data_IF_762071685554
#
_entry.id   IF_762071685554
#
_cell.length_a   1.000
_cell.length_b   1.000
_cell.length_c   1.000
_cell.angle_alpha   90.00
_cell.angle_beta   90.00
_cell.angle_gamma   90.00
#
_symmetry.space_group_name_H-M   'P 1'
#
loop_
_entity.id
_entity.type
_entity.pdbx_description
1 polymer ?
#
# COMPACT_ATOMS: atom_id res chain seq x y z
N UNK A 1 19.39 5.33 18.92
CA UNK A 1 18.14 4.69 17.76
C UNK A 1 18.15 6.19 17.06
N UNK A 2 18.19 5.92 15.75
CA UNK A 2 17.72 7.25 15.03
C UNK A 2 16.18 7.58 14.36
N UNK A 3 15.62 8.62 14.47
CA UNK A 3 14.79 9.01 13.97
C UNK A 3 14.16 8.35 12.69
N UNK A 4 13.15 7.22 13.17
CA UNK A 4 12.73 6.92 11.21
C UNK A 4 12.42 8.05 10.56
N UNK A 5 12.64 9.28 10.38
CA UNK A 5 12.34 10.38 9.63
C UNK A 5 14.13 10.90 8.96
N UNK A 6 14.92 10.57 10.51
CA UNK A 6 16.40 11.41 9.52
C UNK A 6 16.75 10.06 8.29
N UNK A 7 16.40 8.78 8.93
CA UNK A 7 16.85 7.77 7.70
C UNK A 7 16.74 8.18 6.61
N UNK A 8 15.65 8.87 6.26
CA UNK A 8 15.07 9.26 4.81
C UNK A 8 14.97 10.52 3.74
N UNK A 9 16.30 11.33 4.93
CA UNK A 9 16.63 12.58 4.56
C UNK A 9 17.39 12.54 2.95
N UNK A 10 17.63 11.85 2.66
CA UNK A 10 18.77 11.20 1.53
C UNK A 10 18.16 11.04 0.49
N UNK A 11 17.17 10.99 0.74
CA UNK A 11 16.08 10.79 -0.96
C UNK A 11 16.25 12.26 -1.45
N UNK A 12 16.74 12.62 -2.38
CA UNK A 12 16.81 13.71 -2.99
C UNK A 12 15.67 14.37 -4.57
N UNK A 13 14.85 15.33 -3.95
CA UNK A 13 13.39 15.50 -4.96
C UNK A 13 14.01 16.63 -5.77
N UNK A 14 13.38 15.75 -7.05
CA UNK A 14 12.99 17.67 -8.06
C UNK A 14 11.96 17.98 -7.39
N UNK A 15 12.53 19.53 -7.96
CA UNK A 15 11.23 20.33 -8.10
C UNK A 15 10.63 20.71 -8.82
N UNK A 16 9.29 20.41 -8.88
CA UNK A 16 8.42 20.42 -9.99
C UNK A 16 7.23 21.64 -9.53
N UNK A 17 6.82 22.57 -10.55
CA UNK A 17 6.34 23.54 -10.21
C UNK A 17 5.20 23.47 -9.69
N UNK A 18 3.98 23.89 -8.46
CA UNK A 18 2.80 23.71 -8.07
C UNK A 18 1.57 24.40 -8.73
N UNK A 19 1.06 23.87 -9.85
CA UNK A 19 -0.47 24.76 -9.92
C UNK A 19 -1.68 24.38 -9.14
N UNK A 20 -1.61 23.42 -7.95
CA UNK A 20 -2.84 23.39 -7.07
C UNK A 20 -1.73 22.46 -5.93
N UNK A 21 -2.85 22.46 -4.64
CA UNK A 21 -2.38 21.46 -3.29
C UNK A 21 -3.27 20.24 -4.18
N UNK A 22 -2.07 18.89 -3.45
CA UNK A 22 -3.02 17.52 -4.25
C UNK A 22 -4.16 17.19 -3.42
N UNK A 23 -5.13 16.93 -3.17
CA UNK A 23 -6.38 16.00 -2.26
C UNK A 23 -5.89 14.71 -2.31
N UNK A 24 -5.68 13.99 -3.29
CA UNK A 24 -5.25 12.67 -2.97
C UNK A 24 -3.55 11.84 -3.76
N UNK A 25 -2.66 11.67 -2.48
CA UNK A 25 -1.58 11.13 -3.20
C UNK A 25 -1.66 9.89 -3.50
N UNK A 26 -1.53 9.47 -4.71
CA UNK A 26 -1.61 7.91 -4.97
C UNK A 26 0.30 7.15 -4.77
N UNK A 27 0.31 5.91 -3.70
CA UNK A 27 1.48 4.76 -4.05
C UNK A 27 1.65 3.94 -4.75
N UNK A 28 2.27 4.07 -5.70
CA UNK A 28 2.31 2.46 -6.57
C UNK A 28 3.87 2.40 -6.59
N UNK A 29 3.72 1.07 -6.15
CA UNK A 29 5.03 0.12 -5.86
C UNK A 29 5.49 0.07 -7.24
N UNK A 30 6.48 -0.22 -7.60
CA UNK A 30 7.06 -0.50 -9.21
C UNK A 30 8.14 -1.60 -9.16
N UNK A 31 8.24 -2.72 -9.72
CA UNK A 31 9.48 -3.67 -9.51
C UNK A 31 9.48 -4.34 -10.61
N UNK A 32 10.46 -4.34 -11.27
CA UNK A 32 10.90 -4.83 -12.95
C UNK A 32 9.36 -4.79 -13.71
N UNK A 33 8.95 -3.60 -13.98
CA UNK A 33 7.81 -3.75 -14.96
C UNK A 33 7.99 -3.15 -15.99
N UNK A 34 9.05 -2.95 -16.92
CA UNK A 34 9.99 -2.51 -17.98
C UNK A 34 9.32 -2.55 -18.90
N UNK A 35 8.42 -3.56 -19.44
CA UNK A 35 7.69 -3.97 -20.47
C UNK A 35 6.10 -3.04 -20.20
N UNK A 36 5.63 -3.31 -19.41
CA UNK A 36 3.70 -2.59 -19.10
C UNK A 36 3.52 -1.35 -18.10
N UNK A 37 5.42 -0.64 -17.52
CA UNK A 37 4.56 0.31 -16.93
C UNK A 37 4.70 1.44 -17.89
N UNK A 38 5.04 1.76 -18.94
CA UNK A 38 4.46 2.89 -19.60
C UNK A 38 3.27 3.18 -20.23
N UNK A 39 2.81 2.17 -20.84
CA UNK A 39 1.44 1.51 -21.09
C UNK A 39 0.44 1.93 -19.94
N UNK A 40 0.94 1.45 -18.84
CA UNK A 40 -0.49 1.33 -18.11
C UNK A 40 -0.20 2.83 -16.78
N UNK A 41 0.72 3.41 -17.14
CA UNK A 41 1.08 4.53 -16.19
C UNK A 41 0.55 5.42 -17.29
N UNK A 42 0.66 5.39 -18.74
CA UNK A 42 -0.32 6.38 -19.65
C UNK A 42 -1.88 6.32 -18.55
N UNK A 43 -2.23 5.12 -19.18
CA UNK A 43 -4.14 5.02 -19.11
C UNK A 43 -4.16 4.75 -17.73
N UNK A 44 -3.49 4.66 -16.44
CA UNK A 44 -3.94 5.30 -14.96
C UNK A 44 -3.87 6.89 -14.77
N UNK A 45 -2.48 7.20 -15.47
CA UNK A 45 -2.96 8.88 -15.50
C UNK A 45 -4.31 9.72 -16.43
N UNK A 46 -4.33 9.29 -17.16
CA UNK A 46 -5.65 9.50 -17.43
C UNK A 46 -6.52 9.45 -17.48
N UNK A 47 -7.11 8.24 -17.14
CA UNK A 47 -7.97 7.59 -16.27
C UNK A 47 -8.33 8.80 -15.02
N UNK A 48 -7.76 9.23 -14.20
CA UNK A 48 -7.11 10.47 -12.78
C UNK A 48 -7.93 11.39 -13.28
N UNK A 49 -6.89 11.70 -14.35
CA UNK A 49 -7.39 13.14 -15.06
C UNK A 49 -8.89 13.53 -15.54
N UNK A 50 -9.63 12.56 -15.71
CA UNK A 50 -10.95 12.56 -15.87
C UNK A 50 -11.74 12.52 -14.81
N UNK A 51 -11.33 11.84 -13.45
CA UNK A 51 -11.85 12.34 -12.14
C UNK A 51 -12.15 13.96 -11.46
N UNK A 52 -11.25 14.78 -12.11
CA UNK A 52 -11.65 16.10 -11.71
C UNK A 52 -10.86 16.61 -10.49
N UNK A 53 -9.82 15.31 -10.07
CA UNK A 53 -9.87 15.60 -8.32
C UNK A 53 -8.39 15.61 -8.52
N UNK A 54 -7.62 17.04 -7.91
CA UNK A 54 -6.20 16.99 -7.48
C UNK A 54 -5.38 15.97 -7.20
N UNK A 55 -4.57 15.58 -7.63
CA UNK A 55 -4.04 14.67 -7.69
C UNK A 55 -2.47 14.55 -7.37
N UNK A 56 -1.50 13.40 -6.75
CA UNK A 56 -0.30 13.38 -7.37
C UNK A 56 -0.13 11.74 -7.19
N UNK A 57 1.00 11.29 -8.12
CA UNK A 57 0.94 9.90 -8.25
C UNK A 57 2.81 9.80 -7.10
N UNK A 58 3.06 8.91 -7.04
CA UNK A 58 4.60 8.73 -6.33
C UNK A 58 4.37 7.25 -6.73
N UNK A 59 5.22 7.40 -7.69
CA UNK A 59 5.86 5.86 -8.06
C UNK A 59 7.49 5.28 -7.40
N UNK A 60 6.67 4.11 -6.51
CA UNK A 60 8.07 3.96 -5.31
C UNK A 60 8.99 2.66 -6.08
N UNK A 61 10.12 3.26 -6.91
CA UNK A 61 10.86 2.21 -7.95
C UNK A 61 11.77 1.43 -6.66
N UNK A 62 11.58 -0.16 -6.92
CA UNK A 62 12.08 -0.64 -5.70
C UNK A 62 12.56 -1.76 -6.14
N UNK A 63 14.28 -0.92 -6.06
CA UNK A 63 15.07 -1.96 -6.46
C UNK A 63 15.34 -2.72 -7.71
N UNK A 64 14.28 -2.01 -8.84
CA UNK A 64 14.56 -3.18 -10.13
C UNK A 64 15.65 -3.53 -10.89
N UNK A 65 16.19 -4.42 -11.17
CA UNK A 65 16.93 -5.07 -12.06
C UNK A 65 16.97 -4.82 -13.43
N UNK A 66 15.79 -3.79 -14.05
CA UNK A 66 15.22 -4.37 -15.44
C UNK A 66 15.64 -2.47 -15.81
N UNK A 67 14.79 -2.28 -16.90
CA UNK A 67 14.73 -0.55 -16.99
C UNK A 67 13.70 -0.08 -16.51
N UNK A 68 12.86 -0.23 -15.65
CA UNK A 68 12.01 0.13 -15.09
C UNK A 68 12.50 1.40 -14.26
N UNK A 69 13.89 1.46 -13.41
CA UNK A 69 14.19 2.90 -12.86
C UNK A 69 14.46 3.90 -13.94
N UNK A 70 15.03 3.57 -15.23
CA UNK A 70 14.51 4.52 -16.40
C UNK A 70 13.16 5.26 -16.85
N UNK A 71 12.91 4.08 -16.77
CA UNK A 71 11.12 4.26 -17.60
C UNK A 71 10.23 5.47 -16.12
N UNK A 72 10.33 4.91 -14.78
CA UNK A 72 9.77 5.47 -14.06
C UNK A 72 10.30 7.37 -13.83
N UNK A 73 11.68 7.28 -13.83
CA UNK A 73 12.24 8.65 -13.99
C UNK A 73 11.88 9.76 -15.25
N UNK A 74 11.86 8.67 -16.67
CA UNK A 74 11.07 9.20 -17.59
C UNK A 74 9.26 9.93 -17.61
N UNK A 75 8.83 9.36 -17.15
CA UNK A 75 7.03 9.35 -16.66
C UNK A 75 6.63 10.29 -15.86
N UNK A 76 8.42 10.89 -15.13
CA UNK A 76 8.16 11.44 -13.62
C UNK A 76 8.33 12.90 -14.56
N UNK A 77 9.52 12.95 -15.58
CA UNK A 77 9.71 14.14 -16.31
C UNK A 77 8.45 14.68 -17.24
N UNK A 78 8.06 13.64 -17.96
CA UNK A 78 7.29 13.69 -18.98
C UNK A 78 5.43 14.00 -18.34
N UNK A 79 4.70 13.82 -17.25
CA UNK A 79 3.65 13.96 -16.74
C UNK A 79 3.91 14.96 -14.88
N UNK A 80 2.94 15.73 -15.60
CA UNK A 80 2.50 16.36 -14.59
C UNK A 80 1.72 15.92 -13.48
N UNK A 81 2.17 16.01 -11.86
CA UNK A 81 1.90 15.32 -10.63
C UNK A 81 2.65 13.84 -10.48
N UNK A 82 3.29 13.86 -11.51
CA UNK A 82 3.99 11.97 -11.36
C UNK A 82 5.62 12.01 -10.69
N UNK A 83 5.64 11.66 -9.59
CA UNK A 83 6.91 12.04 -9.03
C UNK A 83 7.67 10.14 -8.51
N UNK A 84 9.16 10.08 -8.77
CA UNK A 84 9.65 8.69 -8.55
C UNK A 84 10.23 8.90 -7.25
N UNK A 85 10.68 7.36 -6.38
CA UNK A 85 11.47 7.73 -5.41
C UNK A 85 11.65 5.86 -5.48
N UNK A 86 13.25 6.38 -5.42
CA UNK A 86 14.25 4.86 -5.96
C UNK A 86 14.65 4.71 -4.74
N UNK A 87 14.15 3.40 -4.33
CA UNK A 87 14.68 2.82 -3.18
C UNK A 87 15.89 1.31 -3.85
N UNK A 88 17.26 1.96 -3.61
CA UNK A 88 17.90 1.13 -3.75
C UNK A 88 18.37 -0.37 -3.90
N UNK A 89 17.28 -1.06 -2.95
CA UNK A 89 17.23 -2.31 -2.77
C UNK A 89 16.05 -2.95 -2.82
N UNK A 90 15.54 -3.89 -3.43
CA UNK A 90 14.33 -4.52 -3.39
C UNK A 90 14.06 -4.81 -2.08
N UNK A 91 12.75 -4.08 -1.66
CA UNK A 91 12.27 -4.10 -0.31
C UNK A 91 11.06 -3.85 -0.40
N UNK A 92 9.53 -4.24 -0.72
CA UNK A 92 8.37 -3.78 -0.75
C UNK A 92 8.03 -2.63 0.57
N UNK A 93 7.94 -2.98 1.39
CA UNK A 93 7.97 -2.46 2.39
C UNK A 93 8.44 -1.27 2.90
N UNK A 94 9.89 -0.98 2.52
CA UNK A 94 10.53 -0.18 2.45
C UNK A 94 10.11 1.19 1.32
N UNK A 95 9.75 0.42 -0.01
CA UNK A 95 9.15 1.63 -0.97
C UNK A 95 8.05 2.20 -0.58
N UNK A 96 6.90 1.47 -0.20
CA UNK A 96 5.81 1.54 0.56
C UNK A 96 5.67 2.77 1.56
N UNK A 97 6.60 2.32 2.81
CA UNK A 97 6.27 3.00 3.88
C UNK A 97 7.15 4.82 3.06
N UNK A 98 8.13 4.16 2.57
CA UNK A 98 8.53 6.01 1.84
C UNK A 98 7.63 6.27 1.07
N UNK A 99 7.34 6.25 0.19
CA UNK A 99 6.23 6.46 -0.77
C UNK A 99 4.61 7.26 0.31
N UNK A 100 4.54 6.30 1.16
CA UNK A 100 3.51 6.86 2.27
C UNK A 100 3.85 7.89 2.88
N UNK A 101 4.72 8.07 3.70
CA UNK A 101 5.06 8.71 4.23
C UNK A 101 5.29 10.18 3.69
N UNK A 102 6.47 9.94 1.92
CA UNK A 102 6.12 11.30 0.96
C UNK A 102 5.33 11.80 0.71
N UNK A 103 3.67 11.28 0.70
CA UNK A 103 2.32 11.89 0.21
C UNK A 103 2.31 12.87 0.68
N UNK A 104 1.76 14.12 -0.01
CA UNK A 104 1.21 15.33 0.83
C UNK A 104 0.20 15.53 0.54
N UNK A 105 -1.18 14.89 0.16
CA UNK A 105 -2.31 14.93 0.44
C UNK A 105 -2.73 14.55 1.17
N UNK A 106 -4.16 15.08 2.03
CA UNK A 106 -4.58 14.70 2.86
C UNK A 106 -5.54 12.91 2.88
N UNK A 107 -5.82 12.93 1.69
CA UNK A 107 -6.02 10.99 2.02
C UNK A 107 -4.90 10.19 0.66
N UNK A 108 -4.29 9.19 1.10
CA UNK A 108 -3.45 8.58 0.65
C UNK A 108 -3.93 6.95 0.04
N UNK A 109 -3.76 6.86 -1.34
CA UNK A 109 -4.03 5.69 -1.90
C UNK A 109 -3.26 5.19 -2.30
N UNK A 110 -2.90 3.54 -1.93
CA UNK A 110 -2.16 2.49 -2.38
C UNK A 110 -2.79 1.77 -3.32
N UNK A 111 -2.25 1.69 -4.62
CA UNK A 111 -2.85 0.54 -5.68
C UNK A 111 -1.35 0.13 -6.74
N UNK A 112 -1.59 -1.41 -7.24
CA UNK A 112 -0.60 -1.80 -8.05
C UNK A 112 -0.73 -1.11 -9.80
N UNK A 113 0.21 -0.84 -10.09
CA UNK A 113 0.04 -0.27 -11.60
C UNK A 113 -0.61 -1.36 -12.17
N UNK A 114 -1.20 -2.39 -12.23
CA UNK A 114 -1.96 -3.81 -13.07
C UNK A 114 -3.23 -3.71 -11.91
N UNK A 115 -3.20 -3.53 -11.24
CA UNK A 115 -4.36 -3.41 -10.44
C UNK A 115 -5.24 -2.11 -9.66
N UNK A 116 -5.55 -1.51 -9.91
CA UNK A 116 -6.59 -0.04 -9.67
C UNK A 116 -7.95 -0.20 -10.23
N UNK A 117 -8.56 0.77 -9.57
CA UNK A 117 -9.94 0.90 -9.95
C UNK A 117 -10.40 2.50 -9.50
N UNK A 118 -10.68 3.21 -10.39
CA UNK A 118 -11.68 4.57 -10.00
C UNK A 118 -12.48 4.22 -9.73
N UNK A 119 -13.36 3.64 -9.71
CA UNK A 119 -14.93 3.20 -9.05
C UNK A 119 -14.48 2.86 -7.18
N UNK A 120 -13.81 2.23 -6.99
CA UNK A 120 -13.18 2.28 -5.58
C UNK A 120 -12.55 3.67 -4.93
N UNK A 121 -11.75 4.30 -6.04
CA UNK A 121 -11.10 5.85 -5.49
C UNK A 121 -12.50 6.35 -5.39
N UNK A 122 -13.24 6.78 -6.11
CA UNK A 122 -14.25 7.53 -5.54
C UNK A 122 -15.31 7.00 -4.45
N UNK A 123 -15.69 5.70 -3.86
CA UNK A 123 -16.45 5.37 -3.50
C UNK A 123 -14.98 5.14 -1.60
N UNK A 124 -14.05 5.19 -1.68
CA UNK A 124 -13.06 5.48 -0.82
C UNK A 124 -13.21 6.85 -0.65
N UNK A 125 -13.17 7.69 -1.21
CA UNK A 125 -13.07 9.51 -1.04
C UNK A 125 -14.43 9.67 -0.32
N UNK A 126 -15.34 9.14 -0.56
CA UNK A 126 -16.96 9.25 0.54
C UNK A 126 -16.58 8.58 1.69
N UNK A 127 -16.20 7.58 1.56
CA UNK A 127 -16.44 6.88 2.96
C UNK A 127 -15.21 7.34 4.02
N UNK A 128 -13.64 7.64 3.62
CA UNK A 128 -13.19 8.56 4.22
C UNK A 128 -13.33 9.89 5.37
N UNK A 129 -14.60 10.55 4.81
CA UNK A 129 -15.06 11.39 5.18
C UNK A 129 -15.37 10.61 7.03
N UNK A 130 -16.03 9.16 6.84
CA UNK A 130 -16.59 8.78 8.10
C UNK A 130 -15.62 7.73 8.68
N UNK A 131 -14.94 7.35 7.75
CA UNK A 131 -13.85 6.16 8.29
C UNK A 131 -12.64 6.48 8.13
N UNK A 132 -11.60 5.88 8.53
CA UNK A 132 -10.01 6.34 8.60
C UNK A 132 -9.34 5.50 7.59
N UNK A 133 -9.59 4.32 7.81
CA UNK A 133 -9.02 3.35 6.54
C UNK A 133 -10.03 2.36 5.44
N UNK A 134 -10.53 2.53 4.20
CA UNK A 134 -10.98 1.95 3.55
C UNK A 134 -10.14 0.98 2.57
N UNK A 135 -10.57 -0.14 2.67
CA UNK A 135 -10.33 -1.16 2.45
C UNK A 135 -10.62 -2.26 0.68
N UNK A 136 -10.16 -2.72 -0.33
CA UNK A 136 -10.89 -3.02 -1.22
C UNK A 136 -10.83 -4.77 -0.71
N UNK A 137 -12.01 -5.27 -0.55
CA UNK A 137 -12.02 -6.92 0.02
C UNK A 137 -12.65 -7.75 -0.89
N UNK A 138 -11.77 -8.70 -0.98
CA UNK A 138 -12.43 -9.97 -2.03
C UNK A 138 -13.36 -10.96 -1.32
N UNK A 139 -13.36 -10.65 0.49
CA UNK A 139 -14.41 -10.96 1.44
C UNK A 139 -15.50 -10.78 1.79
N UNK A 140 -15.14 -9.36 1.21
CA UNK A 140 -16.71 -8.33 1.49
C UNK A 140 -17.93 -8.65 1.24
N UNK A 141 -19.24 -8.58 1.62
CA UNK A 141 -20.44 -8.91 1.02
C UNK A 141 -20.56 -8.31 -0.29
N UNK A 142 -21.05 -8.97 -1.11
CA UNK A 142 -21.50 -8.19 -2.80
C UNK A 142 -19.77 -8.67 -3.72
N UNK A 143 -18.72 -8.60 -3.08
CA UNK A 143 -17.49 -9.24 -3.75
C UNK A 143 -17.46 -10.33 -5.16
N UNK A 144 -16.80 -10.48 -5.68
CA UNK A 144 -16.40 -11.14 -6.86
C UNK A 144 -15.30 -11.54 -7.34
N UNK A 145 -14.83 -13.04 -6.58
CA UNK A 145 -13.50 -13.50 -7.22
C UNK A 145 -13.83 -14.10 -8.08
N UNK A 146 -12.80 -14.47 -8.92
CA UNK A 146 -12.94 -15.07 -10.21
C UNK A 146 -11.56 -15.85 -10.07
N UNK A 147 -11.17 -15.77 -9.51
CA UNK A 147 -9.73 -16.53 -9.18
C UNK A 147 -9.70 -18.11 -9.29
N UNK A 148 -8.94 -19.29 -9.51
CA UNK A 148 -9.25 -19.99 -8.73
C UNK A 148 -9.75 -20.68 -7.52
N UNK A 149 -10.27 -21.90 -7.27
CA UNK A 149 -10.50 -22.80 -5.85
C UNK A 149 -9.26 -22.10 -4.53
N UNK A 150 -8.09 -22.77 -4.76
CA UNK A 150 -6.98 -22.59 -4.40
C UNK A 150 -6.36 -21.73 -3.88
N UNK A 151 -6.86 -19.94 -4.53
CA UNK A 151 -6.53 -18.70 -4.44
C UNK A 151 -7.51 -18.47 -3.46
N UNK A 152 -9.09 -18.49 -3.60
CA UNK A 152 -10.13 -18.29 -2.73
C UNK A 152 -9.81 -19.29 -1.30
N UNK A 153 -9.20 -19.80 -1.06
CA UNK A 153 -9.10 -21.29 0.07
C UNK A 153 -7.54 -20.51 1.15
N UNK A 154 -7.04 -19.72 -0.23
CA UNK A 154 -5.61 -19.57 0.84
C UNK A 154 -5.52 -17.94 1.33
N UNK A 155 -6.67 -17.22 0.61
CA UNK A 155 -7.00 -16.37 1.31
C UNK A 155 -8.31 -16.17 2.36
N UNK A 156 -8.86 -17.11 2.57
CA UNK A 156 -9.34 -17.44 3.59
C UNK A 156 -8.51 -18.16 4.63
N UNK A 157 -7.51 -18.74 4.66
CA UNK A 157 -7.00 -19.49 5.46
C UNK A 157 -6.11 -18.00 5.73
N UNK A 158 -5.66 -17.95 5.42
CA UNK A 158 -4.90 -16.20 5.88
C UNK A 158 -5.05 -15.63 6.85
N UNK A 159 -6.56 -14.68 5.90
CA UNK A 159 -7.73 -14.00 7.03
C UNK A 159 -8.15 -14.87 8.26
N UNK A 160 -8.40 -16.21 8.73
CA UNK A 160 -8.24 -17.16 9.52
C UNK A 160 -7.03 -16.71 10.44
N UNK A 161 -6.14 -16.94 10.10
CA UNK A 161 -4.69 -16.84 10.52
C UNK A 161 -4.62 -15.87 11.05
N UNK A 162 -4.69 -14.55 10.67
CA UNK A 162 -4.17 -12.98 11.39
C UNK A 162 -5.00 -12.93 12.36
N UNK A 163 -6.67 -13.22 11.87
CA UNK A 163 -7.54 -13.01 13.06
C UNK A 163 -7.30 -13.73 14.37
N UNK A 164 -6.87 -15.03 14.16
CA UNK A 164 -6.64 -16.06 15.79
C UNK A 164 -5.53 -15.27 16.35
N UNK A 165 -4.22 -14.94 15.35
CA UNK A 165 -2.56 -14.52 15.67
C UNK A 165 -3.06 -13.08 16.56
N UNK A 166 -3.92 -12.41 16.03
CA UNK A 166 -3.77 -10.65 15.88
C UNK A 166 -5.00 -10.02 16.69
N UNK A 167 -5.96 -10.70 16.44
CA UNK A 167 -7.27 -10.34 17.29
C UNK A 167 -8.34 -9.56 16.24
N UNK A 168 -8.23 -9.47 15.27
CA UNK A 168 -8.52 -8.78 14.22
C UNK A 168 -10.00 -9.14 13.32
N UNK A 169 -10.59 -8.19 13.21
CA UNK A 169 -11.82 -8.44 12.16
C UNK A 169 -11.78 -8.41 10.91
N UNK A 170 -10.58 -7.52 10.63
CA UNK A 170 -10.48 -7.08 9.14
C UNK A 170 -9.98 -8.36 7.97
N UNK A 171 -10.78 -8.50 6.79
CA UNK A 171 -10.74 -9.59 6.17
C UNK A 171 -9.60 -9.52 5.11
N UNK A 172 -9.46 -8.57 4.56
CA UNK A 172 -8.35 -8.04 3.48
C UNK A 172 -7.36 -6.96 4.21
N UNK A 173 -6.21 -7.36 3.58
CA UNK A 173 -5.13 -6.54 4.01
C UNK A 173 -3.85 -6.24 2.75
N UNK A 174 -4.04 -6.44 1.66
CA UNK A 174 -3.27 -6.94 0.28
C UNK A 174 -4.73 -6.44 -0.25
N UNK A 175 -4.25 -5.20 -1.34
CA UNK A 175 -4.53 -5.03 -2.65
C UNK A 175 -4.82 -3.60 -2.50
N UNK A 176 -6.29 -3.03 -2.81
CA UNK A 176 -6.25 -1.42 -3.18
C UNK A 176 -6.88 -0.55 -1.78
N UNK A 177 -5.99 0.15 -1.68
CA UNK A 177 -6.48 0.64 0.17
C UNK A 177 -6.26 2.20 -0.20
N UNK A 178 -7.01 2.90 0.57
CA UNK A 178 -7.36 4.73 1.11
C UNK A 178 -7.04 4.58 2.53
N UNK A 179 -6.70 5.66 3.18
CA UNK A 179 -6.56 6.14 4.19
C UNK A 179 -6.38 7.78 4.23
N UNK A 180 -6.89 8.24 5.55
CA UNK A 180 -6.86 9.40 6.35
C UNK A 180 -5.22 9.62 6.38
N UNK A 181 -4.82 10.29 6.01
CA UNK A 181 -3.16 10.75 6.11
C UNK A 181 -2.64 10.80 7.45
N UNK A 182 -3.68 11.86 8.15
CA UNK A 182 -3.29 12.55 9.63
C UNK A 182 -3.38 11.34 10.80
N UNK A 183 -4.48 10.29 10.52
CA UNK A 183 -4.47 9.03 11.38
C UNK A 183 -4.09 8.14 10.76
N UNK A 184 -3.15 7.50 9.37
CA UNK A 184 -2.49 6.88 9.65
C UNK A 184 -0.93 6.99 9.56
N UNK A 185 -0.50 8.14 9.75
CA UNK A 185 0.77 8.46 9.60
C UNK A 185 1.38 7.98 11.20
N UNK A 186 0.92 8.12 12.34
CA UNK A 186 1.51 7.41 13.54
C UNK A 186 1.61 6.01 13.31
N UNK A 187 1.14 5.71 12.55
CA UNK A 187 0.56 3.50 12.55
C UNK A 187 2.06 3.37 11.21
N UNK A 188 2.52 4.25 10.30
CA UNK A 188 3.13 4.43 9.37
C UNK A 188 4.69 4.19 9.91
N UNK A 189 4.84 5.43 11.09
CA UNK A 189 5.99 5.85 11.63
C UNK A 189 6.49 4.14 12.29
N UNK A 190 5.67 3.76 13.05
CA UNK A 190 5.94 2.38 13.72
C UNK A 190 6.19 0.92 12.75
N UNK A 191 5.36 1.14 11.92
CA UNK A 191 5.44 0.03 11.19
C UNK A 191 6.88 -0.51 10.22
N UNK A 192 7.25 -1.51 10.72
CA UNK A 192 8.33 -1.81 10.93
C UNK A 192 9.12 -3.46 10.36
N UNK A 193 8.02 -3.70 9.54
CA UNK A 193 8.24 -5.13 8.88
C UNK A 193 8.31 -4.40 6.99
N UNK A 194 9.26 -5.32 6.98
CA UNK A 194 10.35 -5.07 5.20
C UNK A 194 9.40 -6.11 4.75
N UNK A 195 9.31 -5.81 3.36
CA UNK A 195 9.27 -7.09 1.89
C UNK A 195 7.57 -7.24 2.14
N UNK A 196 7.04 -7.75 2.08
CA UNK A 196 5.71 -8.72 1.83
C UNK A 196 4.49 -8.38 2.69
N UNK A 197 5.13 -8.09 4.29
CA UNK A 197 4.45 -7.86 5.69
C UNK A 197 3.85 -6.32 5.74
N UNK A 198 4.72 -5.56 5.21
CA UNK A 198 4.20 -4.37 5.11
C UNK A 198 2.74 -4.02 5.84
N UNK A 199 2.06 -4.10 4.29
CA UNK A 199 0.52 -3.87 4.09
C UNK A 199 -0.34 -4.85 5.29
N UNK A 200 0.42 -5.72 6.12
CA UNK A 200 -0.45 -6.58 6.99
C UNK A 200 -0.30 -6.08 7.98
N UNK A 201 0.92 -6.00 8.40
CA UNK A 201 1.18 -5.10 9.75
C UNK A 201 0.55 -3.80 10.13
N UNK A 202 0.81 -3.07 8.83
CA UNK A 202 -0.13 -1.40 8.30
C UNK A 202 -1.45 -1.59 9.06
N UNK A 203 -2.10 -2.75 8.60
CA UNK A 203 -3.83 -2.49 8.64
C UNK A 203 -3.96 -3.75 10.12
N UNK A 204 -3.05 -4.23 10.90
CA UNK A 204 -3.33 -4.62 11.84
C UNK A 204 -2.79 -4.05 12.75
N UNK A 205 -1.99 -3.31 12.72
CA UNK A 205 -1.96 -2.02 13.99
C UNK A 205 -2.86 -0.81 13.64
N UNK A 206 -3.32 -0.54 12.33
CA UNK A 206 -4.43 0.31 12.04
C UNK A 206 -5.93 -0.17 12.98
N UNK A 207 -6.26 -1.31 13.05
CA UNK A 207 -7.31 -1.76 13.94
C UNK A 207 -7.38 -1.81 15.50
N UNK A 208 -5.90 -2.45 15.46
CA UNK A 208 -5.62 -2.41 17.19
C UNK A 208 -5.28 -1.12 17.55
N UNK A 209 -5.01 -0.12 17.05
CA UNK A 209 -5.10 1.52 17.58
C UNK A 209 -6.12 2.34 17.32
N UNK A 210 -7.60 1.25 16.73
CA UNK A 210 -9.12 1.32 16.82
C UNK A 210 -9.15 3.03 15.73
N UNK A 211 -8.57 2.45 14.81
CA UNK A 211 -9.13 3.35 13.59
C UNK A 211 -10.12 2.64 12.73
N UNK A 212 -10.96 3.39 12.49
CA UNK A 212 -12.16 2.95 11.43
C UNK A 212 -11.80 2.15 10.36
N UNK A 213 -11.93 1.06 10.58
CA UNK A 213 -12.08 0.34 8.87
C UNK A 213 -13.18 -0.29 8.33
N UNK A 214 -13.04 0.21 6.93
CA UNK A 214 -14.53 -0.41 6.02
C UNK A 214 -13.64 -1.07 5.05
N UNK A 215 -14.15 -2.37 4.69
CA UNK A 215 -13.95 -2.68 3.81
C UNK A 215 -15.13 -2.73 2.67
N UNK A 216 -14.55 -2.81 1.70
CA UNK A 216 -15.81 -2.42 0.23
C UNK A 216 -15.33 -3.33 -0.75
N UNK A 217 -16.62 -3.84 -0.95
CA UNK A 217 -16.48 -5.21 -2.29
C UNK A 217 -15.79 -4.95 -3.78
N UNK A 218 -14.91 -5.90 -3.75
CA UNK A 218 -14.28 -5.91 -5.57
C UNK A 218 -14.44 -7.02 -6.16
N UNK A 219 -14.52 -6.43 -7.29
CA UNK A 219 -14.43 -7.44 -8.69
C UNK A 219 -12.66 -8.18 -8.92
N UNK A 220 -12.78 -9.49 -8.53
CA UNK A 220 -10.94 -9.66 -8.51
C UNK A 220 -11.37 -10.94 -10.10
N UNK A 221 -10.32 -10.31 -10.74
CA UNK A 221 -9.64 -11.50 -12.07
C UNK A 221 -7.64 -11.71 -12.39
N UNK A 222 -7.72 -12.49 -12.23
CA UNK A 222 -6.14 -12.95 -12.83
C UNK A 222 -5.87 -12.27 -13.75
N UNK A 223 -5.56 -11.28 -14.10
CA UNK A 223 -4.82 -10.25 -15.32
C UNK A 223 -3.71 -11.45 -16.16
N UNK A 224 -3.09 -11.45 -14.74
CA UNK A 224 -1.66 -12.30 -15.13
C UNK A 224 -1.30 -13.30 -13.88
N UNK A 225 -0.02 -14.14 -14.34
CA UNK A 225 0.58 -14.87 -13.27
C UNK A 225 1.39 -14.34 -12.21
N UNK A 226 1.21 -15.04 -11.12
CA UNK A 226 1.74 -14.62 -9.77
C UNK A 226 3.51 -14.03 -10.11
N UNK A 227 4.01 -13.08 -10.15
CA UNK A 227 5.56 -13.23 -10.14
C UNK A 227 6.55 -13.67 -9.31
N UNK A 228 5.94 -13.95 -8.05
CA UNK A 228 6.47 -15.14 -6.82
C UNK A 228 5.64 -15.89 -6.49
N UNK A 229 6.35 -17.07 -6.52
CA UNK A 229 5.54 -18.19 -6.03
C UNK A 229 5.11 -17.90 -4.83
N UNK A 230 3.85 -17.92 -4.48
CA UNK A 230 3.32 -17.95 -3.13
C UNK A 230 3.54 -18.48 -2.10
N UNK A 231 3.81 -20.23 -2.72
CA UNK A 231 4.28 -21.09 -1.87
C UNK A 231 5.62 -20.89 -1.15
N UNK A 232 6.77 -20.62 -1.97
CA UNK A 232 8.01 -20.06 -1.44
C UNK A 232 7.91 -18.80 -0.51
N UNK A 233 6.90 -18.49 -0.54
CA UNK A 233 6.99 -16.96 0.46
C UNK A 233 6.26 -17.73 1.71
N UNK A 234 5.47 -18.12 2.08
CA UNK A 234 4.88 -19.21 3.10
C UNK A 234 5.40 -18.98 4.30
N UNK A 235 6.83 -19.85 4.47
CA UNK A 235 7.67 -19.91 5.63
C UNK A 235 8.30 -18.23 6.03
N UNK A 236 8.44 -17.66 5.09
CA UNK A 236 9.17 -16.01 5.56
C UNK A 236 7.73 -15.26 6.35
N UNK A 237 6.60 -15.42 5.38
CA UNK A 237 5.16 -14.54 6.14
C UNK A 237 5.00 -15.37 7.32
N UNK A 238 4.91 -16.83 8.02
CA UNK A 238 4.52 -17.17 9.26
C UNK A 238 5.90 -17.11 9.89
N UNK A 239 6.60 -16.48 9.41
CA UNK A 239 7.66 -16.33 10.92
C UNK A 239 7.83 -14.53 10.65
N UNK A 240 7.60 -13.90 10.06
CA UNK A 240 7.29 -12.48 9.87
C UNK A 240 6.05 -12.30 10.86
N UNK A 241 5.06 -13.17 10.70
CA UNK A 241 4.09 -12.55 11.59
C UNK A 241 4.12 -13.18 12.89
N UNK A 242 4.92 -14.36 13.45
CA UNK A 242 5.12 -14.12 14.71
C UNK A 242 6.04 -13.16 15.53
N UNK A 243 6.81 -12.59 14.65
CA UNK A 243 7.67 -11.43 15.07
C UNK A 243 7.29 -10.85 14.82
N UNK A 244 5.91 -9.95 13.99
CA UNK A 244 5.05 -9.08 14.32
C UNK A 244 4.30 -9.21 15.91
N UNK A 245 3.89 -9.97 16.06
CA UNK A 245 3.20 -10.38 17.60
C UNK A 245 3.86 -10.66 18.61
N UNK A 246 5.19 -10.47 18.66
CA UNK A 246 6.03 -10.60 19.61
C UNK A 246 6.56 -9.46 19.53
N UNK A 247 6.80 -8.35 18.57
CA UNK A 247 7.17 -6.99 18.61
C UNK A 247 5.91 -5.93 19.38
N UNK A 248 4.80 -6.55 18.75
CA UNK A 248 3.31 -5.86 19.47
C UNK A 248 3.42 -6.32 21.31
N UNK A 249 3.24 -7.43 21.24
CA UNK A 249 3.54 -8.04 22.81
C UNK A 249 4.23 -7.05 23.79
N UNK A 250 5.41 -6.79 22.89
CA UNK A 250 6.64 -6.14 23.91
C UNK A 250 6.35 -4.28 24.17
N UNK A 251 6.10 -4.18 22.85
CA UNK A 251 5.03 -2.62 22.61
C UNK A 251 4.25 -2.05 23.46
N UNK A 252 2.87 -3.41 23.77
CA UNK A 252 2.03 -3.23 25.00
C UNK A 252 2.77 -3.29 26.27
N UNK A 253 4.23 -4.05 26.75
CA UNK A 253 4.36 -4.14 28.03
C UNK A 253 5.29 -2.64 28.42
N UNK A 254 5.92 -2.63 27.70
CA UNK A 254 6.56 -1.08 27.57
C UNK A 254 5.59 0.00 28.11
N UNK A 255 4.23 0.37 27.56
CA UNK A 255 3.39 0.80 27.51
C UNK A 255 2.70 0.78 29.13
N UNK A 256 2.29 -0.38 29.26
CA UNK A 256 1.90 -0.35 30.70
C UNK A 256 2.70 -0.41 31.77
N UNK A 257 4.24 -0.38 31.54
CA UNK A 257 5.33 0.05 32.61
C UNK A 257 4.87 1.29 32.85
N UNK A 258 4.61 1.85 32.31
CA UNK A 258 4.78 3.92 32.12
C UNK A 258 3.45 4.44 33.28
N UNK A 259 2.97 3.83 33.55
CA UNK A 259 1.61 3.86 34.84
C UNK A 259 2.07 3.20 36.05
#
# INVERSE_FOLDING_TARGET
>A
MMHPAEAYSEYSFPAQGRKTRPKISIVIPVYNEEAFLPTAASDFYDGLQQLGVAFEIILCENGSTDDTRRITKGLSEELDNVRTLTIGVADYGRAMRAGMVAAKAPYIFIFDIDYYSTDFLKEALGLLKKYDVVIASKLAPGAEDRRSFSRKMATQGFYLFIKMLFNVHVKETHGMKAFNRKKIEPIIERACLAKDLFDTELVIRAEQSGLRIKEVPVVVEEKRPARSSMVKRIPRTIIGLFMLRYFLWKEHLAQGSST
#
